data_IF_363168181879
#
_entry.id   IF_363168181879
#
_cell.length_a   1.000
_cell.length_b   1.000
_cell.length_c   1.000
_cell.angle_alpha   90.00
_cell.angle_beta   90.00
_cell.angle_gamma   90.00
#
_symmetry.space_group_name_H-M   'P 1'
#
loop_
_entity.id
_entity.type
_entity.pdbx_description
1 polymer ?
#
# COMPACT_ATOMS: atom_id res chain seq x y z
N UNK A 1 -12.49 -10.36 11.05
CA UNK A 1 -11.72 -10.86 9.35
C UNK A 1 -12.21 -8.71 8.59
N UNK A 2 -13.26 -8.33 9.21
CA UNK A 2 -13.33 -6.70 8.40
C UNK A 2 -12.96 -5.39 9.17
N UNK A 3 -11.89 -5.66 9.88
CA UNK A 3 -11.08 -4.65 10.57
C UNK A 3 -10.42 -3.29 10.41
N UNK A 4 -10.23 -3.71 9.01
CA UNK A 4 -9.02 -2.48 8.42
C UNK A 4 -10.08 -2.11 6.91
N UNK A 5 -11.06 -2.71 6.15
CA UNK A 5 -11.55 -2.31 5.15
C UNK A 5 -12.86 -1.97 5.76
N UNK A 6 -13.27 -1.73 7.02
CA UNK A 6 -14.43 -0.68 7.57
C UNK A 6 -13.43 0.76 7.91
N UNK A 7 -12.39 0.48 8.14
CA UNK A 7 -11.76 1.79 8.49
C UNK A 7 -11.45 3.33 7.25
N UNK A 8 -11.64 2.53 6.14
CA UNK A 8 -11.35 3.35 5.14
C UNK A 8 -12.17 3.54 4.14
N UNK A 9 -13.37 2.68 4.26
CA UNK A 9 -14.70 2.57 3.61
C UNK A 9 -15.47 4.44 3.49
N UNK A 10 -15.29 5.04 4.76
CA UNK A 10 -15.55 6.20 4.60
C UNK A 10 -14.73 7.41 4.05
N UNK A 11 -13.60 7.05 3.10
CA UNK A 11 -12.56 8.26 2.32
C UNK A 11 -13.68 8.95 1.16
N UNK A 12 -14.77 9.88 1.41
CA UNK A 12 -14.92 10.90 0.00
C UNK A 12 -14.57 11.01 -1.11
N UNK A 13 -14.39 11.16 -2.34
CA UNK A 13 -14.15 11.44 -3.26
C UNK A 13 -12.84 13.09 -3.00
N UNK A 14 -13.65 13.84 -2.06
CA UNK A 14 -12.27 15.02 -1.74
C UNK A 14 -10.99 14.63 -1.00
N UNK A 15 -11.00 13.16 -0.36
CA UNK A 15 -10.09 12.66 0.28
C UNK A 15 -8.82 12.06 -0.49
N UNK A 16 -8.90 12.36 -1.91
CA UNK A 16 -8.30 11.55 -2.86
C UNK A 16 -7.20 12.85 -3.47
N UNK A 17 -7.78 14.26 -3.01
CA UNK A 17 -6.98 15.37 -3.81
C UNK A 17 -5.87 15.56 -2.72
N UNK A 18 -6.76 15.26 -1.13
CA UNK A 18 -6.06 15.65 -0.14
C UNK A 18 -4.62 14.38 -0.11
N UNK A 19 -4.72 13.45 -0.69
CA UNK A 19 -3.57 12.20 -0.59
C UNK A 19 -2.39 12.55 -1.82
N UNK A 20 -2.94 13.24 -3.11
CA UNK A 20 -2.24 13.55 -4.01
C UNK A 20 -1.23 15.03 -3.77
N UNK A 21 -1.81 15.31 -2.72
CA UNK A 21 -1.33 16.92 -2.02
C UNK A 21 -0.70 16.45 -1.26
N UNK A 22 -0.62 15.74 -0.05
CA UNK A 22 -0.03 15.16 0.96
C UNK A 22 1.20 14.21 0.51
N UNK A 23 1.34 13.65 -0.69
CA UNK A 23 2.21 13.02 -1.44
C UNK A 23 3.63 14.03 -2.01
N UNK A 24 3.01 15.27 -2.80
CA UNK A 24 3.77 16.31 -3.31
C UNK A 24 4.36 17.00 -1.90
N UNK A 25 3.47 17.53 -1.18
CA UNK A 25 3.91 18.13 0.09
C UNK A 25 5.58 17.52 0.94
N UNK A 26 5.37 15.72 0.98
CA UNK A 26 5.85 15.58 2.35
C UNK A 26 6.93 15.16 1.49
N UNK A 27 7.34 14.50 0.09
CA UNK A 27 8.33 14.88 -0.98
C UNK A 27 9.52 15.77 -0.98
N UNK A 28 8.38 17.02 -1.39
CA UNK A 28 8.91 18.98 -1.37
C UNK A 28 9.71 18.58 0.34
N UNK A 29 9.39 18.42 1.23
CA UNK A 29 9.18 18.12 2.65
C UNK A 29 10.69 17.51 3.18
N UNK A 30 11.01 16.06 2.40
CA UNK A 30 11.98 15.28 2.29
C UNK A 30 11.61 13.90 3.03
N UNK A 31 10.36 14.14 3.48
CA UNK A 31 9.53 13.09 4.36
C UNK A 31 9.11 11.78 3.29
N UNK A 32 9.98 11.18 2.59
CA UNK A 32 9.64 10.07 1.72
C UNK A 32 8.44 9.11 2.09
N UNK A 33 9.04 8.39 3.37
CA UNK A 33 8.04 7.06 3.81
C UNK A 33 6.79 7.46 4.45
N UNK A 34 6.29 8.96 4.67
CA UNK A 34 4.72 9.86 4.37
C UNK A 34 4.23 9.99 2.82
N UNK A 35 5.23 10.57 2.46
CA UNK A 35 4.84 10.50 0.91
C UNK A 35 4.45 8.63 0.33
N UNK A 36 4.89 8.36 0.77
CA UNK A 36 4.15 6.58 0.43
C UNK A 36 3.35 6.32 1.02
N UNK A 37 3.00 6.53 2.28
CA UNK A 37 1.85 6.16 2.88
C UNK A 37 0.33 6.87 2.28
N UNK A 38 0.58 7.94 2.10
CA UNK A 38 -0.34 8.75 1.13
C UNK A 38 -0.98 8.31 -0.11
N UNK A 39 0.05 7.56 -1.14
CA UNK A 39 0.02 7.26 -2.05
C UNK A 39 -0.84 5.86 -2.20
N UNK A 40 -0.55 4.98 -0.84
CA UNK A 40 -0.67 3.80 -0.65
C UNK A 40 -2.39 3.79 -0.33
N UNK A 41 -2.40 5.07 0.68
CA UNK A 41 -4.20 4.82 1.04
C UNK A 41 -4.75 5.26 0.03
N UNK A 42 -4.33 6.65 -1.18
CA UNK A 42 -5.20 6.37 -2.70
C UNK A 42 -5.18 5.51 -3.83
N UNK A 43 -4.27 4.52 -3.62
CA UNK A 43 -4.23 3.74 -4.51
C UNK A 43 -4.94 2.29 -3.86
N UNK A 44 -5.38 2.42 -3.17
CA UNK A 44 -6.43 1.54 -2.38
C UNK A 44 -7.94 2.11 -2.47
N UNK A 45 -8.60 3.49 -2.03
CA UNK A 45 -9.33 4.16 -2.56
C UNK A 45 -9.79 3.67 -4.29
N UNK A 46 -8.95 3.86 -5.12
CA UNK A 46 -8.77 3.58 -6.45
C UNK A 46 -9.55 2.05 -6.57
N UNK A 47 -8.63 1.16 -6.31
CA UNK A 47 -9.22 -0.36 -6.10
C UNK A 47 -10.81 -0.50 -5.84
N UNK A 48 -11.27 0.28 -4.37
CA UNK A 48 -12.44 -0.05 -4.42
C UNK A 48 -13.38 0.91 -5.05
N UNK A 49 -12.90 2.14 -6.17
CA UNK A 49 -13.82 2.72 -6.60
C UNK A 49 -13.81 2.03 -8.57
N UNK A 50 -13.28 0.58 -8.52
CA UNK A 50 -13.18 -0.22 -9.32
C UNK A 50 -12.59 0.70 -10.82
N UNK A 51 -10.97 1.30 -10.45
CA UNK A 51 -10.34 1.87 -11.04
C UNK A 51 -9.02 1.37 -10.36
N UNK A 52 -8.44 0.28 -10.98
CA UNK A 52 -7.45 -0.39 -10.65
C UNK A 52 -6.04 -0.43 -11.26
N UNK A 53 -6.34 0.31 -12.57
CA UNK A 53 -4.93 1.50 -13.63
C UNK A 53 -4.91 2.21 -12.72
N UNK A 54 -6.23 3.40 -12.02
CA UNK A 54 -5.11 4.49 -11.34
C UNK A 54 -4.59 4.18 -10.18
N UNK A 55 -4.86 2.92 -9.38
CA UNK A 55 -4.29 2.12 -8.48
C UNK A 55 -2.80 2.10 -8.73
N UNK A 56 -2.40 1.07 -9.55
CA UNK A 56 -0.91 0.62 -10.35
C UNK A 56 -0.23 1.90 -10.76
N UNK A 57 -1.02 2.78 -11.02
CA UNK A 57 0.44 4.03 -11.23
C UNK A 57 0.36 4.48 -10.17
N UNK A 58 -0.35 4.95 -8.87
CA UNK A 58 -0.30 5.79 -7.44
C UNK A 58 0.77 4.42 -6.85
N UNK A 59 0.46 3.65 -7.08
CA UNK A 59 1.51 2.41 -6.64
C UNK A 59 3.23 2.61 -7.09
N UNK A 60 3.47 2.64 -8.63
CA UNK A 60 4.41 2.95 -9.34
C UNK A 60 5.11 4.41 -8.21
N UNK A 61 4.44 5.06 -8.26
CA UNK A 61 4.70 6.55 -7.65
C UNK A 61 5.34 6.44 -6.21
N UNK A 62 4.61 5.63 -5.42
CA UNK A 62 4.84 4.96 -3.97
C UNK A 62 6.27 4.84 -4.14
N UNK A 63 6.10 3.61 -4.84
CA UNK A 63 7.70 2.90 -4.90
C UNK A 63 8.87 3.55 -5.19
N UNK A 64 8.95 4.24 -6.41
CA UNK A 64 9.76 5.28 -7.01
C UNK A 64 10.35 6.43 -5.76
N UNK A 65 9.03 7.09 -5.03
CA UNK A 65 9.50 7.92 -3.88
C UNK A 65 9.66 7.38 -2.80
N UNK A 66 9.86 5.95 -2.86
CA UNK A 66 10.02 5.69 -1.02
C UNK A 66 11.73 5.22 -0.80
N UNK A 67 12.31 5.50 -2.07
CA UNK A 67 13.57 5.55 -2.14
C UNK A 67 14.52 4.39 -1.17
N UNK A 68 15.65 3.50 -1.50
CA UNK A 68 16.48 2.68 -0.90
C UNK A 68 15.95 2.09 0.75
N UNK A 69 15.98 3.21 1.22
CA UNK A 69 16.10 2.99 2.91
C UNK A 69 14.61 2.47 3.49
N UNK A 70 14.11 2.27 2.46
CA UNK A 70 12.34 1.78 2.89
C UNK A 70 12.28 0.27 3.37
N UNK A 71 11.68 0.44 4.67
CA UNK A 71 11.76 -0.68 5.79
C UNK A 71 10.89 -2.04 4.59
N UNK A 72 11.66 -3.00 4.88
CA UNK A 72 10.98 -4.38 4.27
C UNK A 72 9.34 -4.40 4.86
N UNK A 73 8.78 -4.24 5.73
CA UNK A 73 7.10 -3.96 5.46
C UNK A 73 6.86 -3.14 5.34
N UNK A 74 6.99 -2.02 5.02
CA UNK A 74 6.68 -0.92 4.12
C UNK A 74 6.73 -1.57 2.50
N UNK A 75 7.30 -2.17 2.59
CA UNK A 75 7.46 -2.70 0.86
C UNK A 75 6.08 -3.60 0.90
N UNK A 76 6.45 -4.67 2.18
CA UNK A 76 5.03 -5.95 1.67
C UNK A 76 3.87 -5.44 1.67
N UNK A 77 3.42 -3.87 2.69
CA UNK A 77 2.52 -3.33 2.49
C UNK A 77 2.08 -2.89 0.98
N UNK A 78 3.50 -2.19 0.11
CA UNK A 78 2.79 -1.77 -0.64
C UNK A 78 2.73 -2.50 -2.04
N UNK A 79 3.03 -3.70 -2.14
CA UNK A 79 3.34 -5.18 -3.02
C UNK A 79 1.91 -5.69 -2.54
N UNK A 80 1.32 -5.70 -1.00
CA UNK A 80 0.01 -6.16 -1.39
C UNK A 80 -0.93 -5.76 -1.81
N UNK A 81 -0.98 -3.92 -1.69
CA UNK A 81 -1.85 -3.02 -2.39
C UNK A 81 -1.65 -3.72 -3.87
N UNK A 82 -0.65 -3.38 -4.66
CA UNK A 82 -0.48 -3.54 -5.77
C UNK A 82 -0.87 -4.91 -6.01
N UNK A 83 -1.07 -6.14 -5.50
CA UNK A 83 -1.63 -7.28 -5.88
C UNK A 83 -3.40 -7.01 -5.68
N UNK A 84 -3.83 -6.39 -5.41
CA UNK A 84 -5.35 -6.06 -5.16
C UNK A 84 -5.70 -5.35 -6.16
N UNK A 85 -4.83 -4.56 -6.71
CA UNK A 85 -5.08 -3.83 -7.92
C UNK A 85 -5.01 -5.17 -9.12
N UNK A 86 -4.13 -5.87 -9.25
CA UNK A 86 -4.13 -6.84 -10.54
C UNK A 86 -5.63 -7.52 -10.15
N UNK A 87 -5.52 -8.39 -9.11
CA UNK A 87 -6.74 -8.76 -9.07
C UNK A 87 -7.90 -8.55 -9.67
N UNK A 88 -8.04 -6.79 -8.95
CA UNK A 88 -9.59 -5.95 -9.73
C UNK A 88 -9.52 -6.10 -11.20
N UNK A 89 -8.27 -6.63 -11.76
CA UNK A 89 -8.24 -6.50 -13.40
C UNK A 89 -8.09 -7.91 -13.95
N UNK A 90 -8.03 -9.36 -12.98
CA UNK A 90 -8.46 -10.02 -13.82
C UNK A 90 -6.56 -10.92 -13.96
N UNK A 91 -5.40 -10.09 -13.30
CA UNK A 91 -4.10 -10.85 -13.40
C UNK A 91 -3.91 -11.28 -13.07
N UNK A 92 -4.63 -12.57 -12.38
CA UNK A 92 -4.23 -13.62 -11.06
C UNK A 92 -2.78 -14.37 -11.02
N UNK A 93 -1.87 -14.27 -12.57
CA UNK A 93 -0.62 -14.89 -12.33
C UNK A 93 0.22 -13.70 -11.94
N UNK A 94 0.29 -12.33 -12.14
CA UNK A 94 0.79 -11.12 -11.86
C UNK A 94 0.41 -10.97 -9.83
N UNK A 95 -0.58 -11.21 -9.42
CA UNK A 95 -1.03 -11.06 -8.63
C UNK A 95 -0.31 -11.94 -7.33
N UNK A 96 -0.60 -13.28 -7.73
CA UNK A 96 0.27 -14.32 -7.06
C UNK A 96 1.71 -14.48 -6.75
N UNK A 97 2.73 -13.66 -7.68
CA UNK A 97 3.68 -13.09 -8.03
C UNK A 97 4.21 -12.16 -6.76
N UNK A 98 3.17 -11.57 -7.25
CA UNK A 98 3.25 -9.76 -6.23
C UNK A 98 3.05 -10.27 -4.93
N UNK A 99 2.23 -10.89 -4.68
CA UNK A 99 1.86 -11.20 -3.28
C UNK A 99 3.07 -12.47 -2.73
N UNK A 100 3.46 -13.54 -3.28
CA UNK A 100 4.59 -13.99 -2.49
C UNK A 100 5.91 -12.85 -2.04
N UNK A 101 5.85 -11.92 -3.07
CA UNK A 101 6.96 -10.82 -3.08
C UNK A 101 6.72 -10.26 -1.46
N UNK A 102 6.02 -9.84 -1.51
CA UNK A 102 5.27 -9.51 -0.35
C UNK A 102 5.39 -10.39 1.23
N UNK A 103 4.96 -11.55 1.02
CA UNK A 103 5.27 -12.56 1.94
C UNK A 103 6.54 -12.27 2.51
N UNK A 104 7.54 -13.13 1.44
CA UNK A 104 8.57 -12.71 1.39
C UNK A 104 9.82 -11.55 2.42
N UNK A 105 9.17 -10.56 1.82
CA UNK A 105 9.56 -9.02 2.52
C UNK A 105 8.74 -8.86 3.97
N UNK A 106 8.31 -9.40 3.89
CA UNK A 106 7.27 -9.36 5.54
C UNK A 106 8.25 -10.41 5.97
N UNK A 107 8.23 -10.93 6.23
CA UNK A 107 9.12 -12.53 6.63
C UNK A 107 10.55 -11.99 7.06
N UNK A 108 11.39 -11.10 6.16
CA UNK A 108 12.47 -10.87 5.70
C UNK A 108 12.25 -9.45 6.49
N UNK A 109 11.40 -9.24 7.32
CA UNK A 109 11.56 -7.92 8.51
C UNK A 109 11.96 -8.44 10.17
N UNK A 110 12.78 -7.91 10.32
CA UNK A 110 13.40 -8.12 11.34
C UNK A 110 13.29 -7.97 12.71
N UNK A 111 12.87 -6.87 12.70
CA UNK A 111 12.16 -5.53 13.27
C UNK A 111 13.24 -5.01 14.22
N UNK A 112 14.50 -4.49 13.71
CA UNK A 112 15.52 -3.89 13.90
C UNK A 112 15.46 -2.73 14.35
N UNK A 113 14.49 -2.32 13.27
CA UNK A 113 14.13 -1.00 13.01
C UNK A 113 12.99 -0.55 13.58
N UNK A 114 12.16 0.08 14.17
CA UNK A 114 10.57 0.47 14.19
C UNK A 114 9.97 0.96 13.19
N UNK A 115 9.09 0.46 13.07
CA UNK A 115 8.20 0.83 11.68
C UNK A 115 7.33 2.76 12.23
N UNK A 116 7.48 2.72 10.99
CA UNK A 116 7.03 4.54 11.03
C UNK A 116 5.50 4.10 11.82
N UNK A 117 5.07 5.45 12.71
CA UNK A 117 4.02 5.26 13.63
C UNK A 117 2.32 5.04 12.69
N UNK A 118 2.62 4.97 11.42
CA UNK A 118 1.34 5.07 10.63
C UNK A 118 0.81 3.05 10.02
N UNK A 119 2.48 2.55 10.51
CA UNK A 119 2.39 1.34 9.97
C UNK A 119 2.23 0.13 11.20
N UNK A 120 1.86 0.72 12.37
CA UNK A 120 2.26 0.07 14.20
C UNK A 120 0.58 -0.65 13.73
N UNK A 121 -0.37 -1.08 12.94
CA UNK A 121 -1.63 -1.69 12.45
C UNK A 121 -1.22 -2.71 11.34
N UNK A 122 -0.17 -2.53 10.59
CA UNK A 122 -0.40 -3.85 9.19
C UNK A 122 0.65 -5.33 10.09
N UNK A 123 -0.26 -5.93 10.28
CA UNK A 123 0.14 -7.23 10.95
C UNK A 123 0.23 -8.17 9.65
N UNK A 124 0.05 -9.48 10.13
CA UNK A 124 0.12 -10.93 9.21
C UNK A 124 -1.47 -11.22 9.13
N UNK A 125 -2.29 -10.40 9.72
CA UNK A 125 -3.81 -11.02 9.55
C UNK A 125 -4.04 -10.46 8.73
N UNK A 126 -3.48 -8.93 8.38
CA UNK A 126 -4.05 -7.86 7.33
C UNK A 126 -3.30 -8.31 6.57
N UNK A 127 -2.06 -8.97 5.74
CA UNK A 127 -1.41 -10.57 4.80
C UNK A 127 -2.40 -11.28 4.43
N UNK A 128 -2.56 -11.66 5.45
CA UNK A 128 -3.41 -13.31 5.12
C UNK A 128 -4.86 -13.19 4.66
N UNK A 129 -5.30 -12.05 5.03
CA UNK A 129 -6.66 -11.96 4.85
C UNK A 129 -6.74 -11.57 2.94
N UNK A 130 -5.87 -11.57 2.38
CA UNK A 130 -6.04 -11.48 1.15
C UNK A 130 -5.72 -12.90 0.33
N UNK A 131 -5.26 -14.26 1.03
CA UNK A 131 -4.81 -15.39 0.39
C UNK A 131 -6.18 -15.72 0.42
N UNK A 132 -7.49 -15.26 1.04
CA UNK A 132 -8.73 -16.01 0.84
C UNK A 132 -10.26 -15.39 -0.08
N UNK A 133 -9.23 -14.65 -0.90
CA UNK A 133 -10.13 -14.15 -1.78
C UNK A 133 -9.98 -14.74 -3.09
#
# INVERSE_FOLDING_TARGET
LAGWMSHDVGLEPTAQKYFVIAAHAAREGGDRPRAGEALSRAARQMVHLGKPHEALDLMKLAKSGSGEQTLPRTRAMLHTIEAWAQAAMGKGQAMRRTLGEAEDLFVSDKGDVPPPSWMQHFDEADLHGMQAL
#
